data_IF_619428270483
#
_entry.id   IF_619428270483
#
_cell.length_a   1.000
_cell.length_b   1.000
_cell.length_c   1.000
_cell.angle_alpha   90.00
_cell.angle_beta   90.00
_cell.angle_gamma   90.00
#
_symmetry.space_group_name_H-M   'P 1'
#
loop_
_entity.id
_entity.type
_entity.pdbx_description
1 polymer ?
#
# COMPACT_ATOMS: atom_id res chain seq x y z
N UNK A 1 22.56 -17.32 8.62
CA UNK A 1 22.09 -16.39 8.93
C UNK A 1 20.64 -16.22 9.62
N UNK A 2 20.56 -15.35 10.66
CA UNK A 2 20.01 -15.55 10.93
C UNK A 2 18.89 -14.30 10.65
N UNK A 3 17.53 -14.88 10.87
CA UNK A 3 16.45 -13.53 10.21
C UNK A 3 16.29 -12.55 10.72
N UNK A 4 16.87 -11.39 10.56
CA UNK A 4 16.30 -10.57 11.44
C UNK A 4 14.53 -10.27 11.91
N UNK A 5 13.81 -10.04 12.58
CA UNK A 5 12.46 -9.48 12.79
C UNK A 5 12.07 -8.66 11.66
N UNK A 6 11.08 -8.64 11.31
CA UNK A 6 10.76 -7.65 10.01
C UNK A 6 9.13 -7.12 10.90
N UNK A 7 9.16 -5.75 11.48
CA UNK A 7 8.34 -4.86 11.92
C UNK A 7 7.83 -4.08 10.69
N UNK A 8 6.81 -3.72 10.73
CA UNK A 8 6.32 -2.80 9.75
C UNK A 8 5.40 -1.81 10.80
N UNK A 9 5.37 -0.85 10.10
CA UNK A 9 4.99 0.97 11.13
C UNK A 9 3.91 1.72 9.96
N UNK A 10 2.86 1.64 10.22
CA UNK A 10 1.99 2.17 9.14
C UNK A 10 1.38 3.27 10.13
N UNK A 11 2.05 4.39 9.40
CA UNK A 11 1.26 6.01 9.16
C UNK A 11 -0.25 6.06 8.99
N UNK A 12 -1.43 5.67 9.92
CA UNK A 12 -2.32 5.15 9.57
C UNK A 12 -3.20 6.77 9.38
N UNK A 13 -3.14 7.49 10.19
CA UNK A 13 -3.44 9.16 9.59
C UNK A 13 -3.29 9.93 8.37
N UNK A 14 -2.13 9.46 7.68
CA UNK A 14 -1.72 9.78 6.21
C UNK A 14 -2.73 8.69 5.05
N UNK A 15 -2.54 7.35 5.94
CA UNK A 15 -2.95 6.51 5.15
C UNK A 15 -4.86 6.66 4.76
N UNK A 16 -5.27 6.91 5.96
CA UNK A 16 -7.25 7.56 6.19
C UNK A 16 -6.91 8.74 5.16
N UNK A 17 -6.32 9.95 4.96
CA UNK A 17 -6.53 10.73 4.07
C UNK A 17 -6.20 10.51 2.82
N UNK A 18 -5.54 9.84 2.40
CA UNK A 18 -5.23 9.12 1.00
C UNK A 18 -6.16 8.55 0.75
N UNK A 19 -6.51 7.20 1.31
CA UNK A 19 -8.09 6.73 1.43
C UNK A 19 -9.27 7.87 0.83
N UNK A 20 -9.38 8.53 1.67
CA UNK A 20 -10.44 9.99 1.76
C UNK A 20 -10.59 10.16 0.38
N UNK A 21 -9.51 11.15 0.05
CA UNK A 21 -9.62 11.23 -1.26
C UNK A 21 -9.01 10.82 -2.67
N UNK A 22 -8.59 9.80 -2.69
CA UNK A 22 -8.62 8.38 -3.51
C UNK A 22 -9.39 7.84 -4.10
N UNK A 23 -10.38 7.35 -3.30
CA UNK A 23 -12.08 7.06 -3.82
C UNK A 23 -13.06 8.14 -3.63
N UNK A 24 -13.98 7.81 -4.69
CA UNK A 24 -15.02 8.77 -4.66
C UNK A 24 -16.16 7.96 -4.90
N UNK A 25 -17.48 7.93 -4.43
CA UNK A 25 -18.60 7.81 -4.77
C UNK A 25 -19.10 6.37 -4.34
N UNK A 26 -18.18 6.40 -3.24
CA UNK A 26 -18.78 4.91 -2.14
C UNK A 26 -19.41 5.18 -0.68
N UNK A 27 -20.74 5.08 -0.90
CA UNK A 27 -21.34 5.17 0.55
C UNK A 27 -22.30 3.15 1.11
N UNK A 28 -22.32 3.46 2.43
CA UNK A 28 -22.92 2.06 2.91
C UNK A 28 -24.44 2.39 2.06
N UNK A 29 -25.01 1.15 2.98
CA UNK A 29 -26.34 1.23 2.22
C UNK A 29 -27.23 2.11 2.85
N UNK A 30 -27.20 2.02 4.14
CA UNK A 30 -27.71 3.53 5.05
C UNK A 30 -27.03 4.99 4.26
N UNK A 31 -26.37 5.24 3.23
CA UNK A 31 -26.38 6.66 2.47
C UNK A 31 -25.15 7.37 3.29
N UNK A 32 -24.59 6.68 4.74
CA UNK A 32 -23.04 7.34 4.69
C UNK A 32 -22.14 7.07 3.84
N UNK A 33 -21.52 8.50 3.59
CA UNK A 33 -19.73 8.34 3.11
C UNK A 33 -19.14 7.26 3.98
N UNK A 34 -18.48 5.97 2.47
CA UNK A 34 -17.42 5.01 3.02
C UNK A 34 -16.71 5.28 2.31
N UNK A 35 -15.99 5.96 1.75
CA UNK A 35 -14.73 6.10 0.50
C UNK A 35 -14.07 5.96 1.58
N UNK A 36 -13.45 6.75 2.89
CA UNK A 36 -12.30 6.58 3.52
C UNK A 36 -12.10 4.97 4.30
N UNK A 37 -13.28 3.88 4.57
CA UNK A 37 -13.34 2.88 5.08
C UNK A 37 -12.72 1.54 3.99
N UNK A 38 -13.56 1.94 2.96
CA UNK A 38 -13.74 0.96 1.84
C UNK A 38 -12.09 0.97 1.32
N UNK A 39 -11.18 2.80 0.78
CA UNK A 39 -10.04 2.97 0.47
C UNK A 39 -8.98 2.22 1.26
N UNK A 40 -8.97 2.74 2.69
CA UNK A 40 -8.07 1.78 3.97
C UNK A 40 -8.32 0.55 3.91
N UNK A 41 -9.56 0.07 4.61
CA UNK A 41 -8.95 -1.16 4.21
C UNK A 41 -8.77 -2.30 2.86
N UNK A 42 -8.89 -1.49 1.54
CA UNK A 42 -8.20 -2.31 0.07
C UNK A 42 -6.88 -2.16 0.38
N UNK A 43 -6.40 -0.89 0.82
CA UNK A 43 -4.94 -0.35 0.41
C UNK A 43 -4.19 -1.00 2.06
N UNK A 44 -4.70 -1.88 2.82
CA UNK A 44 -4.43 -2.44 4.00
C UNK A 44 -4.15 -3.53 3.97
N UNK A 45 -4.92 -3.99 3.37
CA UNK A 45 -5.29 -5.26 2.71
C UNK A 45 -4.40 -6.14 1.48
N UNK A 46 -3.85 -5.13 0.97
CA UNK A 46 -3.15 -5.19 -0.43
C UNK A 46 -1.69 -4.93 0.03
N UNK A 47 -1.48 -4.29 1.48
CA UNK A 47 -0.08 -4.30 1.95
C UNK A 47 0.44 -5.65 2.76
N UNK A 48 -0.72 -5.85 3.81
CA UNK A 48 -0.46 -7.15 4.19
C UNK A 48 -0.05 -8.49 3.52
N UNK A 49 -1.17 -8.40 2.19
CA UNK A 49 -0.51 -9.69 1.21
C UNK A 49 0.09 -9.88 0.24
N UNK A 50 0.72 -8.61 -0.36
CA UNK A 50 2.38 -7.79 -0.75
C UNK A 50 3.24 -8.55 0.35
N UNK A 51 3.18 -7.74 1.07
CA UNK A 51 4.44 -8.22 2.36
C UNK A 51 4.20 -8.93 3.71
N UNK A 52 3.48 -9.67 3.87
CA UNK A 52 3.10 -10.67 4.84
C UNK A 52 3.69 -10.55 5.87
N UNK A 53 3.91 -9.16 6.52
CA UNK A 53 4.43 -8.67 7.74
C UNK A 53 4.56 -9.64 9.13
N UNK A 54 5.36 -9.93 9.77
CA UNK A 54 5.67 -10.82 10.25
C UNK A 54 5.01 -9.95 12.20
N UNK A 55 5.58 -8.50 12.58
CA UNK A 55 4.99 -7.57 12.98
C UNK A 55 4.74 -6.34 12.60
N UNK A 56 3.14 -6.01 13.02
CA UNK A 56 2.32 -4.80 12.48
C UNK A 56 1.77 -4.02 13.58
N UNK A 57 1.51 -2.74 13.21
CA UNK A 57 1.35 -1.71 13.48
C UNK A 57 0.46 -0.64 12.91
N UNK A 58 -0.19 0.20 13.20
CA UNK A 58 -1.01 1.43 12.75
C UNK A 58 -0.85 2.43 13.84
N UNK A 59 -0.30 3.46 13.19
CA UNK A 59 -0.17 4.61 14.27
C UNK A 59 -0.61 5.99 14.12
N UNK A 60 -1.49 6.29 14.95
CA UNK A 60 -2.14 7.53 14.34
C UNK A 60 -2.00 8.58 15.16
N UNK A 61 -2.24 10.09 14.76
CA UNK A 61 -1.88 11.42 15.47
C UNK A 61 -2.76 11.45 16.48
N UNK A 62 -2.71 12.45 17.20
CA UNK A 62 -3.43 12.63 18.69
C UNK A 62 -4.27 13.84 17.66
N UNK A 63 -5.65 14.58 18.64
CA UNK A 63 -5.96 15.63 17.95
C UNK A 63 -5.17 16.98 17.73
N UNK A 64 -5.50 17.35 16.50
CA UNK A 64 -4.04 18.04 16.12
C UNK A 64 -3.70 19.36 17.18
N UNK A 65 -4.37 19.98 17.52
CA UNK A 65 -4.68 21.02 18.85
C UNK A 65 -3.97 20.56 20.21
N UNK A 66 -3.81 19.25 20.41
CA UNK A 66 -2.86 18.72 21.61
C UNK A 66 -1.64 18.46 21.50
N UNK A 67 -0.96 18.94 20.23
CA UNK A 67 0.58 18.55 19.70
C UNK A 67 1.30 19.52 20.68
N UNK A 68 2.57 19.14 20.66
CA UNK A 68 3.68 19.92 21.51
C UNK A 68 4.30 20.89 20.69
N UNK A 69 3.95 20.44 19.12
CA UNK A 69 4.70 21.54 18.27
C UNK A 69 3.49 22.69 18.19
N UNK A 70 2.03 22.94 18.25
CA UNK A 70 1.13 23.58 18.15
C UNK A 70 1.64 24.53 19.31
N UNK A 71 1.95 23.94 20.68
CA UNK A 71 2.75 24.63 21.72
C UNK A 71 3.58 25.84 21.58
N UNK A 72 4.39 25.21 20.88
CA UNK A 72 5.85 26.17 20.07
C UNK A 72 5.51 26.65 19.45
N UNK A 73 4.91 26.75 18.32
CA UNK A 73 4.08 27.29 16.82
C UNK A 73 3.33 27.27 17.20
N UNK A 74 2.14 28.67 17.12
CA UNK A 74 0.46 28.28 17.06
C UNK A 74 -0.14 27.88 15.61
N UNK A 75 0.94 28.94 15.02
CA UNK A 75 0.95 28.97 13.24
C UNK A 75 1.28 27.23 12.15
N UNK A 76 2.22 26.42 13.46
CA UNK A 76 2.40 25.36 12.57
C UNK A 76 0.95 24.61 12.30
N UNK A 77 1.08 23.95 10.72
CA UNK A 77 0.03 23.28 10.66
C UNK A 77 -1.23 24.04 10.12
N UNK A 78 -1.59 25.19 10.91
CA UNK A 78 -2.59 25.87 10.93
C UNK A 78 -3.69 26.30 9.99
N UNK A 79 -3.05 26.28 8.45
CA UNK A 79 -3.82 26.27 7.34
C UNK A 79 -4.72 24.81 6.62
N UNK A 80 -4.43 23.82 7.20
CA UNK A 80 -4.65 23.11 7.00
C UNK A 80 -6.07 22.97 7.73
N UNK A 81 -6.95 22.77 6.61
CA UNK A 81 -8.73 22.53 6.76
C UNK A 81 -8.82 21.73 8.16
N UNK A 82 -9.92 21.53 8.71
CA UNK A 82 -10.67 20.91 9.24
C UNK A 82 -11.20 19.30 9.20
N UNK A 83 -11.02 18.18 9.46
CA UNK A 83 -10.82 17.22 9.02
C UNK A 83 -12.51 17.13 8.84
N UNK A 84 -12.82 16.97 7.29
CA UNK A 84 -14.01 16.72 6.85
C UNK A 84 -15.39 15.64 7.88
N UNK A 85 -16.45 16.35 8.17
CA UNK A 85 -17.50 15.86 9.32
C UNK A 85 -17.77 14.44 8.44
N UNK A 86 -17.70 13.75 7.04
CA UNK A 86 -18.27 12.83 6.55
C UNK A 86 -16.89 11.93 6.80
N UNK A 87 -15.66 12.30 6.82
CA UNK A 87 -14.40 11.32 7.37
C UNK A 87 -14.58 10.96 8.75
N UNK A 88 -14.99 12.34 9.47
CA UNK A 88 -14.92 12.14 11.33
C UNK A 88 -16.18 10.52 11.30
N UNK A 89 -17.12 10.84 10.77
CA UNK A 89 -18.05 9.77 10.95
C UNK A 89 -17.27 8.46 10.38
N UNK A 90 -16.73 8.40 9.62
CA UNK A 90 -15.89 7.00 9.20
C UNK A 90 -14.90 6.31 9.82
N UNK A 91 -14.42 7.34 10.94
CA UNK A 91 -13.05 6.89 11.63
C UNK A 91 -13.64 5.44 12.50
N UNK A 92 -14.72 5.60 13.72
CA UNK A 92 -15.10 4.58 14.58
C UNK A 92 -14.98 2.92 13.53
N UNK A 93 -14.99 3.15 12.34
CA UNK A 93 -15.39 1.89 11.33
C UNK A 93 -14.12 1.36 11.21
N UNK A 94 -12.94 2.74 10.75
CA UNK A 94 -11.53 2.21 10.59
C UNK A 94 -10.98 1.33 11.76
N UNK A 95 -11.58 2.07 12.79
CA UNK A 95 -10.84 1.41 14.43
C UNK A 95 -11.43 0.04 14.26
N UNK A 96 -12.59 -0.26 14.25
CA UNK A 96 -13.69 -1.38 14.09
C UNK A 96 -12.95 -2.87 13.00
N UNK A 97 -12.92 -2.07 11.92
CA UNK A 97 -11.57 -2.85 10.57
C UNK A 97 -10.13 -3.16 11.24
N UNK A 98 -9.93 -2.45 11.91
CA UNK A 98 -8.27 -3.12 12.25
C UNK A 98 -8.78 -3.57 13.80
N UNK A 99 -9.34 -3.34 14.68
CA UNK A 99 -9.71 -4.46 15.75
C UNK A 99 -9.99 -5.67 15.11
N UNK A 100 -10.91 -5.87 13.88
CA UNK A 100 -11.27 -7.24 13.35
C UNK A 100 -10.30 -7.97 12.38
N UNK A 101 -9.34 -7.48 12.23
CA UNK A 101 -7.82 -7.88 12.25
C UNK A 101 -7.02 -7.94 12.91
N UNK A 102 -7.10 -7.87 14.17
CA UNK A 102 -6.41 -8.12 14.79
C UNK A 102 -4.97 -7.47 15.01
N UNK A 103 -5.20 -6.20 14.49
CA UNK A 103 -3.61 -5.39 14.05
C UNK A 103 -3.85 -4.20 15.78
N UNK A 104 -2.33 -3.89 16.41
CA UNK A 104 -2.31 -3.14 17.14
C UNK A 104 -2.55 -1.63 17.13
N UNK A 105 -3.43 -0.25 17.39
CA UNK A 105 -3.45 0.80 17.12
C UNK A 105 -2.57 1.51 18.49
N UNK A 106 -1.49 1.71 17.84
CA UNK A 106 -0.59 2.58 18.58
C UNK A 106 -0.96 4.22 18.53
N UNK A 107 -0.73 5.11 19.52
CA UNK A 107 -0.95 6.40 20.05
C UNK A 107 -0.17 6.94 21.39
N UNK A 108 0.05 8.23 20.84
CA UNK A 108 1.14 8.96 22.16
C UNK A 108 0.18 10.17 22.46
N UNK A 109 -0.28 10.53 23.54
CA UNK A 109 -0.53 12.16 23.95
C UNK A 109 0.15 13.02 23.67
N UNK A 110 -0.15 14.10 22.83
CA UNK A 110 0.60 15.25 22.19
C UNK A 110 1.59 15.07 21.76
N UNK A 111 2.38 13.66 20.87
CA UNK A 111 3.25 13.61 19.86
C UNK A 111 2.52 12.39 18.71
N UNK A 112 2.65 13.40 17.52
CA UNK A 112 2.58 12.98 16.09
C UNK A 112 2.65 11.68 15.75
N UNK A 113 2.14 11.23 14.76
CA UNK A 113 2.28 9.70 14.23
C UNK A 113 3.83 9.34 13.64
N UNK A 114 4.36 10.60 13.37
CA UNK A 114 5.65 10.42 12.86
C UNK A 114 6.87 10.04 14.26
N UNK A 115 6.72 11.11 15.62
CA UNK A 115 6.74 10.93 16.37
C UNK A 115 6.96 9.13 17.65
N UNK A 116 5.67 9.18 17.01
CA UNK A 116 5.72 7.62 17.80
C UNK A 116 6.47 6.60 16.90
N UNK A 117 6.01 6.76 15.81
CA UNK A 117 6.79 6.18 14.29
C UNK A 117 8.46 6.24 14.45
N UNK A 118 8.95 6.98 14.82
CA UNK A 118 10.77 7.42 14.81
C UNK A 118 11.08 7.11 16.14
N UNK A 119 10.27 6.88 17.02
CA UNK A 119 10.50 6.50 18.75
C UNK A 119 10.50 4.65 18.57
N UNK A 120 9.76 4.20 18.01
CA UNK A 120 9.68 2.43 17.96
C UNK A 120 10.39 2.35 16.66
N UNK A 121 10.86 2.93 15.70
CA UNK A 121 11.58 2.74 14.84
C UNK A 121 12.86 2.12 15.17
N UNK A 122 13.61 3.33 16.44
CA UNK A 122 14.76 3.35 16.29
C UNK A 122 15.07 2.42 17.46
N UNK A 123 14.03 2.58 18.31
CA UNK A 123 13.91 1.49 19.32
C UNK A 123 14.24 -0.24 18.94
N UNK A 124 13.20 -0.64 17.90
CA UNK A 124 13.57 -1.98 17.62
C UNK A 124 14.44 -2.37 16.69
N UNK A 125 14.93 -1.30 15.76
CA UNK A 125 15.98 -1.19 14.60
C UNK A 125 17.32 -1.76 16.46
N UNK A 126 17.29 -0.74 17.35
CA UNK A 126 18.67 -0.96 17.68
C UNK A 126 18.50 -2.58 18.72
N UNK A 127 17.22 -2.80 18.88
CA UNK A 127 16.78 -4.25 19.27
C UNK A 127 17.82 -5.41 18.38
N UNK A 128 17.55 -5.07 16.82
CA UNK A 128 18.07 -5.75 15.76
C UNK A 128 16.62 -6.17 14.91
N UNK A 129 15.64 -5.64 15.02
CA UNK A 129 14.74 -5.63 14.05
C UNK A 129 14.80 -4.70 12.49
N UNK A 130 14.63 -5.62 11.62
CA UNK A 130 14.48 -4.61 10.45
C UNK A 130 12.87 -3.75 10.17
N UNK A 131 12.81 -2.72 10.36
CA UNK A 131 11.67 -2.01 10.32
C UNK A 131 11.63 -0.82 8.69
N UNK A 132 9.99 -1.34 8.35
CA UNK A 132 9.75 -0.63 7.13
C UNK A 132 8.39 0.35 7.66
N UNK A 133 8.91 1.70 7.40
CA UNK A 133 7.73 2.44 7.74
C UNK A 133 6.72 2.89 6.33
N UNK A 134 5.71 2.49 6.73
CA UNK A 134 4.47 2.44 5.72
C UNK A 134 4.30 4.31 5.69
N UNK A 135 4.72 5.10 5.31
CA UNK A 135 4.31 6.47 4.74
C UNK A 135 5.24 6.57 3.33
N UNK A 136 4.43 7.84 2.86
CA UNK A 136 4.89 8.93 1.96
C UNK A 136 5.10 10.12 2.32
N UNK A 137 5.18 10.77 3.82
CA UNK A 137 5.87 11.48 4.04
C UNK A 137 7.41 11.92 4.30
N UNK A 138 7.33 12.73 3.56
CA UNK A 138 9.45 12.79 3.12
C UNK A 138 9.79 13.56 4.65
N UNK A 139 9.31 14.04 5.49
CA UNK A 139 9.94 14.53 6.76
C UNK A 139 10.37 12.75 7.75
N UNK A 140 9.66 12.15 7.56
CA UNK A 140 10.49 10.52 7.79
C UNK A 140 11.57 10.50 7.02
N UNK A 141 11.88 10.99 5.96
CA UNK A 141 12.94 10.38 5.63
C UNK A 141 14.40 10.56 6.25
N UNK A 142 14.71 11.31 7.17
CA UNK A 142 15.49 11.69 8.54
C UNK A 142 15.61 10.42 9.20
N UNK A 143 14.81 9.52 9.55
CA UNK A 143 14.99 8.46 10.32
C UNK A 143 15.44 7.60 9.61
N UNK A 144 15.66 7.10 7.89
CA UNK A 144 16.29 6.04 7.98
C UNK A 144 17.56 5.86 8.12
N UNK A 145 17.72 4.11 7.97
CA UNK A 145 19.31 3.43 8.55
C UNK A 145 19.30 2.68 7.46
N UNK A 146 20.26 1.85 7.92
CA UNK A 146 20.23 0.05 7.17
C UNK A 146 19.53 -0.66 7.60
N UNK A 147 18.52 -0.50 9.29
CA UNK A 147 17.77 -1.36 9.54
C UNK A 147 16.50 -0.59 9.01
N UNK A 148 16.21 0.90 8.94
CA UNK A 148 15.00 1.43 9.09
C UNK A 148 14.68 2.00 7.40
N UNK A 149 13.70 1.89 6.61
CA UNK A 149 13.64 1.98 5.17
C UNK A 149 11.83 2.60 5.32
N UNK A 150 11.84 3.46 4.90
CA UNK A 150 10.12 3.76 4.15
C UNK A 150 9.71 3.29 3.08
N UNK A 151 8.55 2.73 2.52
CA UNK A 151 8.31 2.47 1.87
C UNK A 151 6.61 3.34 1.54
N UNK A 152 6.95 3.92 0.66
CA UNK A 152 5.20 4.36 -0.30
C UNK A 152 4.73 3.46 -0.83
N UNK A 153 3.63 3.20 -0.11
CA UNK A 153 2.51 1.66 -1.44
C UNK A 153 2.22 2.75 -2.74
N UNK A 154 1.81 3.76 -2.66
CA UNK A 154 1.15 4.52 -3.73
C UNK A 154 2.12 4.49 -4.79
N UNK A 155 3.13 4.76 -4.32
CA UNK A 155 4.40 5.02 -5.97
C UNK A 155 5.02 3.42 -5.88
N UNK A 156 4.84 2.88 -5.48
CA UNK A 156 5.77 1.22 -5.00
C UNK A 156 7.24 1.58 -4.89
N UNK A 157 7.53 2.95 -3.51
CA UNK A 157 8.90 3.35 -3.54
C UNK A 157 9.56 2.88 -2.22
N UNK A 158 10.76 2.18 -2.15
CA UNK A 158 11.12 2.14 -0.96
C UNK A 158 12.59 3.33 -1.14
N UNK A 159 12.61 3.18 0.09
CA UNK A 159 13.65 4.74 0.60
C UNK A 159 14.42 4.34 1.28
N UNK A 160 15.87 3.84 1.49
CA UNK A 160 17.02 4.02 2.55
C UNK A 160 17.57 5.04 2.55
N UNK A 161 18.99 5.54 2.86
CA UNK A 161 20.09 6.69 3.17
C UNK A 161 20.70 6.61 1.67
N UNK A 162 20.45 6.18 1.03
CA UNK A 162 21.23 6.46 -0.91
C UNK A 162 19.81 6.94 -1.34
N UNK A 163 18.63 6.63 -0.67
CA UNK A 163 17.15 7.54 -1.54
C UNK A 163 17.17 8.76 -1.02
N UNK A 164 17.75 9.15 0.16
CA UNK A 164 17.49 10.30 0.77
C UNK A 164 18.87 11.43 0.46
N UNK A 165 19.99 10.83 -0.24
CA UNK A 165 20.97 11.92 -0.25
C UNK A 165 20.65 11.73 -2.07
N UNK A 166 19.90 11.16 -2.67
CA UNK A 166 19.19 11.15 -4.43
C UNK A 166 18.01 12.13 -4.14
N UNK A 167 17.35 12.41 -3.18
CA UNK A 167 16.11 13.43 -3.04
C UNK A 167 16.54 14.92 -2.35
N UNK A 168 17.31 14.60 -1.54
CA UNK A 168 17.69 16.16 -0.69
C UNK A 168 19.16 16.51 -0.67
N UNK A 169 19.93 15.56 -1.07
CA UNK A 169 21.43 15.79 -1.55
C UNK A 169 22.23 16.05 -0.29
N UNK A 170 21.68 15.26 1.23
CA UNK A 170 22.06 15.52 2.51
C UNK A 170 21.65 14.40 2.58
N UNK A 171 22.64 13.31 3.43
CA UNK A 171 22.71 12.27 4.43
C UNK A 171 21.10 12.37 5.37
N UNK A 172 20.51 11.37 6.00
CA UNK A 172 19.24 11.36 6.99
C UNK A 172 19.47 12.32 8.09
N UNK A 173 20.52 12.25 8.73
CA UNK A 173 20.39 12.90 9.85
C UNK A 173 20.46 14.56 9.78
N UNK A 174 20.70 14.70 8.38
CA UNK A 174 20.99 16.10 7.97
C UNK A 174 19.66 16.81 7.45
N UNK A 175 18.57 15.69 7.13
CA UNK A 175 17.56 16.57 6.48
C UNK A 175 16.70 17.61 7.17
N UNK A 176 16.47 16.95 8.52
CA UNK A 176 15.94 18.83 9.56
C UNK A 176 16.94 19.92 9.40
N UNK A 177 18.24 20.01 9.11
CA UNK A 177 18.47 21.02 8.76
C UNK A 177 18.23 21.41 7.50
N UNK A 178 18.30 20.53 6.51
CA UNK A 178 17.84 21.40 5.41
C UNK A 178 16.41 22.09 5.63
N UNK A 179 15.65 21.13 6.04
CA UNK A 179 13.68 21.46 6.51
C UNK A 179 13.46 23.04 7.48
N UNK A 180 14.96 22.53 8.30
CA UNK A 180 14.61 24.25 9.01
C UNK A 180 15.29 25.60 8.00
N UNK A 181 16.07 25.70 7.32
CA UNK A 181 16.37 26.60 6.49
C UNK A 181 15.68 26.46 5.66
N UNK A 182 14.84 25.83 4.58
CA UNK A 182 14.11 25.97 3.73
C UNK A 182 12.69 26.07 4.13
N UNK A 183 12.33 25.81 5.40
CA UNK A 183 11.04 25.87 5.65
C UNK A 183 10.17 24.55 5.17
N UNK A 184 8.60 24.11 5.67
CA UNK A 184 7.93 23.54 4.60
C UNK A 184 6.17 24.22 4.70
N UNK A 185 6.36 24.72 3.48
CA UNK A 185 5.28 25.50 3.17
C UNK A 185 3.57 24.57 3.24
N UNK A 186 3.72 23.37 3.12
CA UNK A 186 2.76 22.69 3.32
C UNK A 186 2.29 22.25 5.39
N UNK A 187 2.78 22.38 5.84
CA UNK A 187 3.19 22.34 7.39
C UNK A 187 3.41 23.78 8.10
N UNK A 188 3.22 24.68 7.24
CA UNK A 188 3.59 26.23 7.93
C UNK A 188 4.60 26.39 8.85
N UNK A 189 5.61 25.50 8.02
CA UNK A 189 7.13 25.98 8.61
C UNK A 189 8.01 27.09 7.83
N UNK A 190 8.40 28.14 8.38
CA UNK A 190 8.81 29.00 7.58
C UNK A 190 9.87 29.07 6.97
N UNK A 191 10.92 28.49 7.75
CA UNK A 191 12.63 28.67 6.76
C UNK A 191 12.76 29.64 6.80
N UNK A 192 13.70 30.10 6.14
CA UNK A 192 14.54 31.63 5.84
C UNK A 192 14.45 31.86 4.58
N UNK A 193 13.63 32.83 4.16
CA UNK A 193 13.45 33.60 2.78
C UNK A 193 14.50 33.49 1.97
N UNK A 194 14.31 32.97 0.60
CA UNK A 194 15.56 32.97 0.02
C UNK A 194 15.87 31.91 -0.34
N UNK A 195 16.05 30.80 0.29
CA UNK A 195 16.71 29.99 0.52
C UNK A 195 15.62 28.42 0.37
N UNK A 196 15.66 28.47 -0.52
CA UNK A 196 14.61 26.74 -0.55
C UNK A 196 15.82 25.61 -0.53
N UNK A 197 14.63 24.69 -0.75
CA UNK A 197 15.54 22.90 -0.60
C UNK A 197 16.93 22.50 -0.70
N UNK A 198 16.91 23.60 -2.37
CA UNK A 198 18.80 22.89 -2.99
C UNK A 198 19.30 23.91 -2.68
N UNK A 199 19.31 25.18 -2.15
CA UNK A 199 20.34 26.06 -1.66
C UNK A 199 20.33 25.55 -0.56
N UNK A 200 19.49 25.01 0.60
CA UNK A 200 19.93 24.75 1.98
C UNK A 200 20.57 23.64 1.84
N UNK A 201 20.34 22.59 1.12
CA UNK A 201 21.21 21.58 0.83
C UNK A 201 22.44 21.47 0.20
N UNK A 202 23.01 22.48 -0.20
CA UNK A 202 24.15 22.94 -1.06
C UNK A 202 24.52 23.33 0.90
N UNK A 203 24.08 24.39 1.20
CA UNK A 203 24.62 24.91 2.79
C UNK A 203 24.81 23.83 3.93
N UNK A 204 24.24 22.95 3.57
CA UNK A 204 24.26 21.95 4.97
C UNK A 204 25.32 21.41 4.39
N UNK A 205 25.18 20.46 2.88
CA UNK A 205 26.66 19.75 2.53
C UNK A 205 28.30 20.66 2.80
N UNK A 206 27.81 22.06 2.59
CA UNK A 206 29.40 22.89 3.03
C UNK A 206 29.75 23.31 4.04
N UNK A 207 28.80 23.14 5.58
CA UNK A 207 28.63 23.73 6.33
C UNK A 207 28.82 22.57 7.70
N UNK A 208 27.78 21.70 6.82
CA UNK A 208 27.77 20.33 8.18
C UNK A 208 26.69 20.44 9.00
N UNK A 209 25.80 21.88 9.60
CA UNK A 209 24.63 21.73 9.72
C UNK A 209 23.96 23.03 9.80
N UNK A 210 23.12 23.48 10.04
CA UNK A 210 21.78 24.90 10.11
C UNK A 210 22.79 25.44 11.10
N UNK A 211 23.33 24.98 12.22
CA UNK A 211 24.41 25.75 13.23
C UNK A 211 25.35 26.22 12.91
N UNK A 212 26.03 25.47 11.96
CA UNK A 212 27.22 25.96 11.38
C UNK A 212 27.03 27.55 9.69
N UNK A 213 25.66 26.83 9.42
CA UNK A 213 25.53 27.80 8.35
C UNK A 213 25.20 29.10 8.87
N UNK A 214 24.15 29.15 10.11
CA UNK A 214 24.34 30.33 10.93
C UNK A 214 25.66 30.91 11.21
N UNK A 215 26.46 30.23 12.33
CA UNK A 215 27.79 30.72 12.79
C UNK A 215 28.38 31.07 11.46
N UNK A 216 28.70 30.50 10.45
CA UNK A 216 30.00 30.82 9.58
C UNK A 216 28.72 31.81 8.34
N UNK A 217 27.84 32.47 8.61
CA UNK A 217 26.71 32.62 7.27
C UNK A 217 27.80 34.32 7.06
N UNK A 218 28.69 34.39 7.30
CA UNK A 218 29.62 35.31 6.71
C UNK A 218 30.23 35.14 5.42
N UNK A 219 30.62 33.34 5.30
CA UNK A 219 31.27 33.02 4.30
C UNK A 219 30.30 32.69 3.28
N UNK A 220 28.90 32.86 3.37
CA UNK A 220 28.10 32.27 2.57
C UNK A 220 27.72 32.97 1.15
N UNK A 221 27.31 32.50 -0.48
CA UNK A 221 27.46 33.08 -1.64
C UNK A 221 26.21 34.35 -1.55
N UNK A 222 26.66 35.18 -1.64
CA UNK A 222 25.14 36.04 -1.93
C UNK A 222 25.00 36.96 -1.03
N UNK A 223 24.52 38.66 -1.08
CA UNK A 223 24.47 39.12 0.10
C UNK A 223 23.18 39.13 0.59
N UNK A 224 22.14 38.96 -0.41
CA UNK A 224 20.92 38.65 0.23
C UNK A 224 20.82 37.63 1.13
N UNK A 225 21.51 36.57 0.53
CA UNK A 225 21.25 35.22 1.32
C UNK A 225 21.94 35.86 3.32
N UNK A 226 23.08 36.10 2.83
CA UNK A 226 23.98 36.58 4.37
C UNK A 226 22.63 37.20 5.34
N UNK A 227 22.09 38.20 4.72
CA UNK A 227 21.57 39.27 5.22
C UNK A 227 19.96 38.12 5.82
N UNK A 228 19.56 37.44 5.10
CA UNK A 228 18.42 37.04 5.52
C UNK A 228 19.10 35.65 6.36
N UNK A 229 19.91 35.42 6.53
CA UNK A 229 20.51 34.67 7.58
C UNK A 229 20.47 35.21 8.94
N UNK A 230 21.27 36.13 8.88
CA UNK A 230 21.12 37.31 10.23
C UNK A 230 19.85 37.31 10.41
N UNK A 231 18.55 37.88 9.90
CA UNK A 231 17.56 38.39 10.53
C UNK A 231 16.58 37.67 10.83
N UNK A 232 16.76 36.14 10.14
CA UNK A 232 16.08 34.59 10.67
C UNK A 232 16.73 33.63 10.99
N UNK A 233 17.96 33.97 11.67
CA UNK A 233 18.38 33.10 12.46
C UNK A 233 17.78 32.23 13.65
N UNK A 234 16.95 32.76 14.70
CA UNK A 234 15.52 32.19 15.32
C UNK A 234 14.64 31.53 14.84
N UNK A 235 14.33 31.91 13.65
CA UNK A 235 13.69 31.14 12.92
C UNK A 235 13.57 30.29 11.97
N UNK A 236 15.06 30.08 11.76
CA UNK A 236 15.29 28.77 10.86
C UNK A 236 15.86 27.75 12.29
N UNK A 237 15.97 28.36 12.95
CA UNK A 237 16.54 27.19 14.63
C UNK A 237 14.80 26.53 15.02
N UNK A 238 14.21 27.52 14.68
CA UNK A 238 12.37 27.13 15.23
C UNK A 238 12.01 26.27 14.14
N UNK A 239 12.28 26.50 12.83
CA UNK A 239 11.47 25.76 11.73
C UNK A 239 12.13 24.28 11.98
N UNK A 240 13.45 24.07 12.42
CA UNK A 240 14.07 22.68 12.18
C UNK A 240 13.65 22.07 13.58
N UNK A 241 13.70 22.37 14.72
CA UNK A 241 13.15 22.28 16.08
C UNK A 241 11.77 21.68 15.96
N UNK A 242 10.95 22.29 14.84
CA UNK A 242 9.56 22.10 14.29
C UNK A 242 9.42 20.65 13.39
N UNK A 243 10.34 20.51 12.70
CA UNK A 243 10.51 19.78 11.61
C UNK A 243 11.40 18.21 12.01
N UNK A 244 12.12 18.42 13.09
CA UNK A 244 13.10 17.44 13.62
C UNK A 244 12.04 16.36 14.21
N UNK A 245 11.84 15.45 14.23
CA UNK A 245 10.94 14.40 14.68
C UNK A 245 11.42 13.64 16.35
N UNK A 246 10.43 13.37 16.94
CA UNK A 246 10.94 12.94 18.66
C UNK A 246 11.19 11.62 18.31
N UNK A 247 11.85 11.17 19.57
CA UNK A 247 12.58 9.72 19.46
C UNK A 247 12.11 9.39 21.17
N UNK A 248 11.45 9.82 21.52
CA UNK A 248 11.15 9.76 23.09
C UNK A 248 9.57 9.56 23.17
N UNK A 249 8.52 9.22 22.43
CA UNK A 249 7.03 9.52 22.36
C UNK A 249 7.20 8.02 23.53
N UNK A 250 5.97 8.69 24.83
CA UNK A 250 5.54 7.53 25.66
C UNK A 250 5.22 6.56 25.14
N UNK A 251 5.41 5.48 24.53
CA UNK A 251 4.84 3.89 24.04
C UNK A 251 5.74 3.35 24.41
N UNK A 252 5.10 2.19 25.21
CA UNK A 252 5.23 0.78 26.07
C UNK A 252 4.57 0.05 25.43
N UNK A 253 5.16 -0.80 24.18
CA UNK A 253 4.65 -1.65 23.80
C UNK A 253 5.80 -3.11 23.28
N UNK A 254 6.18 -4.18 23.49
CA UNK A 254 6.89 -4.90 23.23
C UNK A 254 6.57 -5.83 21.60
N UNK A 255 8.06 -6.14 20.78
CA UNK A 255 7.64 -6.83 19.72
C UNK A 255 6.67 -7.37 19.02
N UNK A 256 6.86 -8.32 20.64
CA UNK A 256 6.15 -9.91 20.93
C UNK A 256 4.27 -9.17 20.88
N UNK A 257 3.98 -8.26 20.86
CA UNK A 257 2.71 -7.57 20.87
C UNK A 257 2.10 -7.33 19.75
N UNK A 258 3.41 -6.88 19.02
CA UNK A 258 3.16 -6.13 17.59
C UNK A 258 3.12 -7.65 17.00
N UNK A 259 2.97 -8.81 17.29
CA UNK A 259 3.20 -10.02 16.30
C UNK A 259 2.00 -10.32 15.21
N UNK A 260 1.83 -9.81 14.31
CA UNK A 260 0.49 -10.18 13.48
C UNK A 260 -0.37 -11.34 13.63
N UNK A 261 -1.04 -11.68 13.98
CA UNK A 261 -2.44 -12.27 14.39
C UNK A 261 -3.53 -12.69 13.20
N UNK A 262 -4.24 -13.70 13.44
CA UNK A 262 -5.44 -14.03 12.26
C UNK A 262 -6.20 -13.14 12.91
N UNK A 263 -7.01 -12.61 11.58
CA UNK A 263 -8.24 -11.80 11.84
C UNK A 263 -9.49 -12.58 12.57
N UNK A 264 -10.40 -12.12 13.21
CA UNK A 264 -11.70 -12.46 13.37
C UNK A 264 -12.59 -12.48 12.10
N UNK A 265 -12.57 -13.11 11.10
CA UNK A 265 -13.03 -13.30 10.10
C UNK A 265 -14.72 -13.45 10.34
N UNK A 266 -15.21 -14.35 11.02
CA UNK A 266 -16.43 -13.71 11.17
C UNK A 266 -17.33 -12.44 11.83
N UNK A 267 -16.43 -11.54 12.51
CA UNK A 267 -16.47 -10.29 12.30
C UNK A 267 -16.29 -9.36 11.26
N UNK A 268 -14.80 -9.55 10.91
CA UNK A 268 -14.85 -8.95 9.94
C UNK A 268 -15.70 -8.95 9.11
N UNK A 269 -16.40 -9.82 8.00
CA UNK A 269 -17.00 -10.44 7.07
C UNK A 269 -18.61 -9.26 7.51
N UNK A 270 -19.34 -9.76 8.86
CA UNK A 270 -20.46 -9.19 9.52
C UNK A 270 -19.84 -7.88 9.61
N UNK A 271 -19.10 -6.59 9.50
CA UNK A 271 -18.52 -5.80 9.31
C UNK A 271 -18.69 -4.80 8.03
N UNK A 272 -18.06 -5.86 6.94
CA UNK A 272 -18.20 -5.35 5.44
C UNK A 272 -19.31 -5.56 4.60
N UNK A 273 -20.42 -6.43 5.28
CA UNK A 273 -21.86 -6.66 4.59
C UNK A 273 -22.26 -5.43 5.29
N UNK A 274 -22.03 -5.14 6.73
CA UNK A 274 -22.93 -3.75 7.12
C UNK A 274 -22.65 -2.97 6.35
N UNK A 275 -21.14 -2.53 5.50
CA UNK A 275 -20.61 -1.35 5.05
C UNK A 275 -20.95 -1.84 3.63
N UNK A 276 -21.46 -2.78 3.31
CA UNK A 276 -22.07 -3.15 1.84
C UNK A 276 -20.81 -3.26 0.76
N UNK A 277 -19.61 -3.86 1.74
CA UNK A 277 -18.23 -3.85 0.68
C UNK A 277 -18.17 -5.57 0.06
N UNK A 278 -19.35 -5.89 -0.51
CA UNK A 278 -18.78 -7.39 -1.49
C UNK A 278 -17.53 -8.05 -1.73
N UNK A 279 -17.17 -6.62 -2.40
CA UNK A 279 -15.75 -7.12 -3.35
C UNK A 279 -14.83 -7.34 -2.21
N UNK A 280 -14.58 -6.72 -0.85
CA UNK A 280 -13.69 -6.95 -0.09
C UNK A 280 -14.20 -8.23 0.51
N UNK A 281 -15.20 -8.45 1.19
CA UNK A 281 -16.14 -10.00 1.63
C UNK A 281 -15.32 -10.93 1.01
N UNK A 282 -15.48 -10.90 -0.03
CA UNK A 282 -14.86 -12.28 -0.93
C UNK A 282 -13.67 -12.81 -0.43
N UNK A 283 -12.59 -11.57 -0.35
CA UNK A 283 -11.27 -11.67 0.42
C UNK A 283 -11.10 -12.77 1.56
N UNK A 284 -12.24 -12.51 2.55
CA UNK A 284 -12.46 -13.56 3.61
C UNK A 284 -13.47 -14.60 4.11
N UNK A 285 -13.70 -14.80 2.41
CA UNK A 285 -15.40 -15.86 2.31
C UNK A 285 -14.43 -17.02 1.63
N UNK A 286 -14.52 -18.59 2.06
CA UNK A 286 -13.67 -19.27 1.91
C UNK A 286 -14.84 -20.20 0.76
N UNK A 287 -14.27 -20.73 -0.37
CA UNK A 287 -15.26 -21.30 -1.30
C UNK A 287 -16.41 -22.07 -0.85
N UNK A 288 -17.67 -22.05 -1.61
CA UNK A 288 -18.37 -22.95 -0.81
C UNK A 288 -17.86 -25.04 -0.69
N UNK A 289 -18.10 -25.29 0.60
CA UNK A 289 -17.79 -26.68 0.40
C UNK A 289 -17.90 -27.26 -0.51
N UNK A 290 -16.85 -28.03 -1.56
CA UNK A 290 -16.93 -29.21 -2.62
C UNK A 290 -16.64 -28.44 -3.67
N UNK A 291 -16.54 -26.91 -3.71
CA UNK A 291 -16.44 -26.24 -5.28
C UNK A 291 -15.13 -25.83 -4.79
N UNK A 292 -14.28 -25.80 -6.06
CA UNK A 292 -13.11 -25.22 -6.28
C UNK A 292 -13.11 -23.96 -7.16
N UNK A 293 -12.68 -23.02 -6.68
CA UNK A 293 -12.84 -21.88 -6.95
C UNK A 293 -11.47 -21.37 -7.70
N UNK A 294 -11.46 -20.78 -9.34
CA UNK A 294 -10.07 -21.11 -10.04
C UNK A 294 -10.31 -19.21 -10.36
N UNK A 295 -9.32 -17.97 -9.97
CA UNK A 295 -9.41 -16.68 -10.87
C UNK A 295 -8.21 -16.85 -12.07
N UNK A 296 -8.26 -16.64 -12.92
CA UNK A 296 -7.51 -16.41 -13.92
C UNK A 296 -7.34 -15.22 -15.07
N UNK A 297 -5.81 -14.52 -14.82
CA UNK A 297 -5.51 -13.86 -15.73
C UNK A 297 -4.33 -14.30 -16.45
N UNK A 298 -4.68 -13.31 -17.49
CA UNK A 298 -4.01 -13.35 -18.82
C UNK A 298 -3.61 -12.44 -19.67
N UNK A 299 -2.13 -11.81 -19.31
CA UNK A 299 -1.82 -10.51 -20.36
C UNK A 299 -0.61 -10.77 -21.26
N UNK A 300 -0.58 -10.15 -22.21
CA UNK A 300 0.80 -10.38 -23.18
C UNK A 300 0.59 -9.57 -24.82
N UNK A 301 1.47 -9.05 -25.40
CA UNK A 301 2.09 -8.26 -26.50
C UNK A 301 1.15 -9.22 -27.79
N UNK A 302 0.81 -8.35 -28.80
CA UNK A 302 0.76 -9.12 -29.53
C UNK A 302 2.18 -9.23 -30.52
N UNK A 303 1.83 -11.14 -30.71
CA UNK A 303 3.83 -11.68 -30.94
C UNK A 303 4.65 -11.51 -30.28
N UNK A 304 4.63 -11.22 -28.95
CA UNK A 304 5.46 -10.86 -27.35
C UNK A 304 5.42 -11.61 -26.56
N UNK A 305 6.19 -11.18 -25.53
CA UNK A 305 6.23 -12.19 -24.14
C UNK A 305 4.86 -11.71 -23.64
N UNK A 306 4.52 -13.06 -22.75
CA UNK A 306 2.91 -12.89 -21.85
C UNK A 306 3.12 -13.61 -20.66
N UNK A 307 2.57 -13.51 -19.83
CA UNK A 307 2.68 -13.93 -18.52
C UNK A 307 0.93 -14.40 -18.28
N UNK A 308 0.92 -14.98 -17.08
CA UNK A 308 -0.50 -15.79 -16.32
C UNK A 308 -0.26 -15.96 -15.51
N UNK A 309 -1.49 -15.72 -14.73
CA UNK A 309 -1.56 -15.72 -12.78
C UNK A 309 -2.89 -17.30 -12.96
N UNK A 310 -2.62 -17.46 -11.65
CA UNK A 310 -3.77 -18.21 -11.49
C UNK A 310 -3.84 -18.05 -9.71
N UNK A 311 -5.36 -18.26 -9.33
CA UNK A 311 -5.73 -18.24 -8.00
C UNK A 311 -6.21 -19.63 -7.39
N UNK A 312 -5.98 -20.70 -7.42
CA UNK A 312 -6.66 -21.31 -6.38
C UNK A 312 -7.22 -21.74 -5.17
N UNK A 313 -8.75 -21.62 -4.86
CA UNK A 313 -8.82 -21.86 -3.67
C UNK A 313 -9.79 -23.20 -3.27
N UNK A 314 -9.88 -23.40 -2.02
CA UNK A 314 -10.37 -25.20 -1.66
C UNK A 314 -10.46 -24.71 -0.21
N UNK A 315 -12.14 -24.05 0.33
CA UNK A 315 -12.11 -24.51 1.96
C UNK A 315 -11.18 -23.06 2.35
N UNK A 316 -9.94 -23.85 3.30
CA UNK A 316 -9.39 -22.72 3.52
C UNK A 316 -7.76 -22.88 2.96
N UNK A 317 -7.71 -23.47 1.85
CA UNK A 317 -6.41 -23.54 1.02
C UNK A 317 -6.25 -22.86 0.00
N UNK A 318 -5.14 -22.15 -0.54
CA UNK A 318 -5.26 -21.44 -1.19
C UNK A 318 -3.82 -21.69 -2.03
N UNK A 319 -3.77 -21.81 -3.69
CA UNK A 319 -2.44 -22.00 -4.29
C UNK A 319 -2.68 -21.06 -5.34
N UNK A 320 -1.35 -20.60 -5.64
CA UNK A 320 -0.89 -19.05 -7.01
C UNK A 320 -0.04 -20.63 -7.58
N UNK A 321 -0.48 -20.15 -9.14
CA UNK A 321 0.35 -20.44 -10.23
C UNK A 321 0.89 -19.27 -11.27
N UNK A 322 1.54 -19.12 -11.64
CA UNK A 322 1.97 -17.81 -12.89
C UNK A 322 3.22 -18.54 -13.63
N UNK A 323 3.05 -18.21 -14.96
CA UNK A 323 3.89 -18.42 -15.98
C UNK A 323 4.18 -17.14 -16.89
N UNK A 324 5.31 -17.93 -17.81
CA UNK A 324 5.58 -17.10 -19.11
C UNK A 324 5.45 -17.76 -20.24
N UNK A 325 4.99 -17.07 -21.70
CA UNK A 325 5.50 -17.35 -23.00
C UNK A 325 5.99 -16.38 -23.29
N UNK A 326 7.61 -16.54 -24.52
CA UNK A 326 8.62 -15.98 -24.73
C UNK A 326 8.09 -14.81 -26.17
N UNK A 327 6.53 -15.76 -26.90
CA UNK A 327 5.69 -15.38 -27.44
C UNK A 327 4.40 -15.41 -27.79
N UNK A 328 3.48 -14.63 -26.97
CA UNK A 328 1.73 -15.07 -26.94
C UNK A 328 0.94 -13.42 -27.81
N UNK A 329 -0.53 -13.56 -27.52
CA UNK A 329 -0.69 -12.68 -27.63
C UNK A 329 -1.98 -12.69 -26.15
N UNK A 330 -2.49 -11.45 -25.60
CA UNK A 330 -3.13 -11.79 -24.55
C UNK A 330 -4.14 -12.29 -24.75
N UNK A 331 -4.88 -12.95 -25.76
CA UNK A 331 -6.15 -13.69 -25.60
C UNK A 331 -5.46 -15.48 -25.61
N UNK A 332 -4.16 -15.51 -26.20
CA UNK A 332 -3.27 -17.01 -25.52
C UNK A 332 -3.60 -17.16 -24.09
N UNK A 333 -2.67 -16.12 -23.79
CA UNK A 333 -2.43 -15.74 -22.21
C UNK A 333 -3.62 -16.32 -20.98
N UNK A 334 -4.92 -15.35 -21.55
CA UNK A 334 -5.94 -15.69 -20.77
C UNK A 334 -6.94 -16.77 -21.02
N UNK A 335 -6.51 -17.87 -21.83
CA UNK A 335 -6.99 -19.41 -21.78
C UNK A 335 -5.85 -20.26 -21.40
N UNK A 336 -4.43 -20.06 -21.50
CA UNK A 336 -3.10 -20.15 -20.81
C UNK A 336 -3.39 -20.81 -19.23
N UNK A 337 -4.20 -19.32 -18.95
CA UNK A 337 -4.26 -19.43 -17.49
C UNK A 337 -5.50 -20.05 -16.69
N UNK A 338 -6.39 -20.24 -17.61
CA UNK A 338 -7.67 -21.00 -17.49
C UNK A 338 -7.15 -22.69 -17.27
N UNK A 339 -6.86 -22.98 -18.24
CA UNK A 339 -5.89 -24.50 -18.97
C UNK A 339 -4.92 -24.65 -17.36
N UNK A 340 -4.40 -24.06 -17.25
CA UNK A 340 -3.11 -24.22 -15.92
C UNK A 340 -3.45 -24.21 -14.56
N UNK A 341 -4.98 -23.87 -14.49
CA UNK A 341 -5.79 -23.59 -12.96
C UNK A 341 -6.79 -25.04 -13.15
N UNK A 342 -7.09 -25.56 -14.45
CA UNK A 342 -7.79 -26.51 -14.16
C UNK A 342 -6.83 -28.11 -14.64
N UNK A 343 -6.03 -28.04 -14.88
CA UNK A 343 -4.79 -29.15 -14.69
C UNK A 343 -4.20 -29.26 -13.85
N UNK A 344 -4.14 -28.07 -12.55
CA UNK A 344 -3.48 -28.10 -11.30
C UNK A 344 -4.67 -29.43 -10.66
N UNK A 345 -5.88 -29.75 -10.87
CA UNK A 345 -6.97 -30.25 -9.98
C UNK A 345 -6.31 -32.14 -10.52
N UNK A 346 -6.33 -32.26 -9.75
CA UNK A 346 -5.46 -33.80 -9.39
C UNK A 346 -6.89 -34.91 -9.84
N UNK A 347 -8.41 -34.37 -9.44
CA UNK A 347 -9.55 -34.87 -9.70
C UNK A 347 -10.55 -34.44 -10.30
N UNK A 348 -12.01 -35.29 -11.03
CA UNK A 348 -12.66 -34.98 -11.32
C UNK A 348 -13.77 -33.89 -10.15
N UNK A 349 -13.91 -32.72 -10.48
CA UNK A 349 -14.00 -31.67 -9.47
C UNK A 349 -15.31 -30.76 -9.77
N UNK A 350 -15.73 -30.05 -8.98
CA UNK A 350 -16.96 -28.65 -9.40
C UNK A 350 -15.88 -27.88 -8.83
N UNK A 351 -16.16 -27.10 -9.97
CA UNK A 351 -15.14 -25.55 -10.34
C UNK A 351 -16.16 -24.84 -10.49
N UNK A 352 -15.78 -23.51 -10.02
CA UNK A 352 -16.54 -21.89 -10.83
C UNK A 352 -14.91 -21.57 -10.90
N UNK A 353 -14.98 -21.06 -12.44
CA UNK A 353 -13.71 -20.22 -13.00
C UNK A 353 -14.57 -18.72 -13.05
N UNK A 354 -13.18 -17.82 -12.71
CA UNK A 354 -13.70 -16.53 -12.58
C UNK A 354 -12.70 -15.88 -13.77
N UNK A 355 -12.49 -15.31 -15.07
CA UNK A 355 -11.92 -14.22 -15.54
C UNK A 355 -12.67 -13.03 -15.88
N UNK A 356 -11.85 -11.72 -16.26
CA UNK A 356 -12.47 -10.75 -16.75
C UNK A 356 -12.19 -10.67 -18.30
N UNK A 357 -11.44 -12.08 -18.63
CA UNK A 357 -11.60 -12.13 -20.49
C UNK A 357 -13.58 -12.59 -20.69
N UNK A 358 -13.91 -11.29 -21.67
CA UNK A 358 -14.96 -11.96 -22.47
C UNK A 358 -14.92 -13.34 -23.22
N UNK A 359 -13.88 -12.81 -23.77
CA UNK A 359 -13.23 -14.14 -24.85
C UNK A 359 -13.29 -15.54 -24.48
N UNK A 360 -12.22 -15.87 -22.95
CA UNK A 360 -12.83 -16.98 -22.66
C UNK A 360 -14.34 -17.33 -21.90
N UNK A 361 -14.61 -16.57 -21.21
CA UNK A 361 -15.76 -17.04 -20.41
C UNK A 361 -17.12 -17.12 -21.69
N UNK A 362 -17.41 -16.21 -22.70
CA UNK A 362 -18.47 -16.46 -23.54
C UNK A 362 -18.10 -17.26 -24.32
N UNK A 363 -16.40 -17.63 -24.77
CA UNK A 363 -16.08 -18.74 -25.50
C UNK A 363 -16.81 -20.43 -25.12
N UNK A 364 -16.77 -20.28 -23.56
CA UNK A 364 -17.04 -21.19 -23.07
C UNK A 364 -18.34 -21.55 -22.66
N UNK A 365 -18.86 -20.23 -21.97
CA UNK A 365 -20.58 -20.54 -21.79
C UNK A 365 -21.42 -20.45 -23.32
N UNK A 366 -21.23 -19.73 -24.05
CA UNK A 366 -21.89 -19.32 -25.35
C UNK A 366 -21.57 -20.40 -26.29
N UNK A 367 -20.57 -20.56 -26.69
CA UNK A 367 -20.15 -20.75 -28.20
C UNK A 367 -19.22 -22.35 -28.46
N UNK A 368 -18.81 -22.79 -27.47
CA UNK A 368 -17.67 -24.14 -27.39
C UNK A 368 -19.26 -24.78 -27.65
N UNK A 369 -20.07 -24.94 -27.38
CA UNK A 369 -21.16 -26.33 -27.40
C UNK A 369 -21.79 -25.84 -29.38
N UNK A 370 -21.65 -24.77 -29.37
CA UNK A 370 -21.71 -24.71 -31.16
C UNK A 370 -20.78 -25.07 -32.25
N UNK A 371 -19.74 -24.92 -31.26
CA UNK A 371 -17.99 -25.17 -32.34
C UNK A 371 -17.91 -26.95 -31.97
N UNK A 372 -18.33 -27.35 -30.86
CA UNK A 372 -18.63 -29.05 -31.04
C UNK A 372 -18.94 -29.76 -32.49
N UNK A 373 -20.26 -29.21 -31.90
CA UNK A 373 -21.39 -29.81 -32.90
C UNK A 373 -21.15 -29.53 -34.39
N UNK A 374 -20.51 -28.31 -34.68
CA UNK A 374 -20.13 -27.69 -35.93
C UNK A 374 -18.44 -28.84 -36.49
N UNK A 375 -18.30 -29.73 -34.82
CA UNK A 375 -16.66 -30.09 -35.72
C UNK A 375 -15.64 -29.13 -35.88
N UNK A 376 -16.07 -27.89 -35.40
CA UNK A 376 -15.32 -26.62 -36.08
C UNK A 376 -13.78 -26.65 -34.97
N UNK A 377 -13.75 -27.60 -33.52
CA UNK A 377 -12.60 -27.72 -32.85
C UNK A 377 -11.66 -28.91 -33.58
N UNK A 378 -12.16 -29.57 -34.65
CA UNK A 378 -11.48 -30.60 -35.28
C UNK A 378 -10.98 -30.33 -36.90
N UNK A 379 -11.84 -29.28 -37.52
CA UNK A 379 -11.35 -28.67 -38.94
C UNK A 379 -10.06 -27.89 -38.82
N UNK A 380 -9.21 -27.83 -39.18
CA UNK A 380 -7.72 -27.39 -39.24
C UNK A 380 -7.50 -26.14 -39.68
N UNK A 381 -7.24 -24.81 -38.46
CA UNK A 381 -7.67 -23.63 -38.96
C UNK A 381 -9.02 -22.85 -39.04
N UNK A 382 -9.83 -23.14 -38.28
CA UNK A 382 -11.26 -22.95 -38.58
C UNK A 382 -12.00 -21.84 -37.16
N UNK A 383 -10.40 -21.75 -36.04
CA UNK A 383 -10.87 -21.45 -35.10
C UNK A 383 -9.69 -20.63 -34.82
N UNK A 384 -9.39 -19.46 -34.28
CA UNK A 384 -8.07 -19.22 -33.69
C UNK A 384 -8.32 -19.80 -31.98
N UNK A 385 -6.82 -19.67 -31.93
CA UNK A 385 -6.40 -20.96 -30.63
C UNK A 385 -7.10 -22.06 -30.53
N UNK A 386 -7.28 -22.72 -31.75
CA UNK A 386 -8.04 -24.02 -31.66
C UNK A 386 -7.24 -25.06 -30.85
N UNK A 387 -5.84 -25.02 -30.50
CA UNK A 387 -5.12 -25.64 -29.90
C UNK A 387 -6.03 -25.41 -28.10
N UNK A 388 -5.68 -24.50 -28.20
CA UNK A 388 -6.24 -24.33 -26.54
C UNK A 388 -8.09 -24.04 -26.03
N UNK A 389 -8.76 -23.94 -27.23
CA UNK A 389 -9.65 -24.24 -27.08
C UNK A 389 -10.20 -25.96 -27.04
N UNK A 390 -9.57 -26.77 -27.42
CA UNK A 390 -9.57 -28.27 -27.64
C UNK A 390 -9.36 -29.01 -26.01
N UNK A 391 -8.02 -28.10 -25.47
CA UNK A 391 -7.91 -28.15 -24.37
C UNK A 391 -8.79 -28.10 -23.22
N UNK A 392 -9.27 -26.64 -24.21
CA UNK A 392 -10.32 -26.28 -22.40
C UNK A 392 -11.64 -27.33 -22.83
N UNK A 393 -11.80 -27.75 -23.95
CA UNK A 393 -12.95 -28.16 -23.49
C UNK A 393 -12.70 -29.90 -23.33
N UNK A 394 -11.45 -30.75 -23.36
CA UNK A 394 -11.46 -32.15 -22.63
C UNK A 394 -11.35 -30.97 -21.10
N UNK A 395 -10.31 -30.61 -20.55
CA UNK A 395 -10.44 -30.34 -19.19
C UNK A 395 -11.99 -29.92 -18.74
N UNK A 396 -12.79 -28.92 -19.26
CA UNK A 396 -14.57 -29.02 -19.31
C UNK A 396 -15.13 -29.87 -18.74
N UNK A 397 -14.81 -31.36 -19.87
CA UNK A 397 -15.62 -32.66 -19.76
C UNK A 397 -14.99 -33.25 -18.80
N UNK A 398 -13.76 -33.20 -18.49
CA UNK A 398 -13.61 -33.64 -16.69
C UNK A 398 -13.97 -33.47 -15.67
N UNK A 399 -13.90 -31.91 -15.56
CA UNK A 399 -14.82 -31.70 -14.53
C UNK A 399 -15.90 -30.81 -14.48
N UNK A 400 -16.89 -30.50 -13.75
CA UNK A 400 -18.45 -29.37 -13.55
C UNK A 400 -17.75 -28.43 -13.71
N UNK A 401 -17.40 -27.83 -14.73
CA UNK A 401 -16.61 -26.44 -14.46
C UNK A 401 -18.31 -25.77 -14.74
N UNK A 402 -18.48 -24.19 -14.15
CA UNK A 402 -18.91 -23.21 -13.94
C UNK A 402 -18.10 -21.42 -14.36
N UNK A 403 -18.65 -20.82 -15.46
CA UNK A 403 -17.55 -20.20 -16.11
C UNK A 403 -18.39 -18.74 -15.68
N UNK A 404 -17.88 -17.85 -14.99
CA UNK A 404 -18.17 -16.42 -14.71
C UNK A 404 -17.23 -15.17 -14.89
N UNK A 405 -18.04 -14.47 -15.89
CA UNK A 405 -17.12 -12.97 -15.80
C UNK A 405 -16.93 -12.19 -14.46
N UNK A 406 -15.92 -11.92 -14.20
CA UNK A 406 -15.56 -10.45 -13.41
C UNK A 406 -15.13 -9.26 -14.29
N UNK A 407 -15.66 -8.40 -13.83
CA UNK A 407 -15.28 -6.70 -13.82
C UNK A 407 -13.45 -6.77 -14.09
N UNK A 408 -12.92 -6.46 -14.84
CA UNK A 408 -11.11 -5.92 -14.52
C UNK A 408 -11.08 -4.91 -13.84
N UNK A 409 -9.97 -5.05 -12.80
CA UNK A 409 -9.72 -3.95 -11.98
C UNK A 409 -11.19 -3.31 -11.29
N UNK A 410 -12.06 -3.88 -10.98
CA UNK A 410 -13.36 -3.12 -9.65
C UNK A 410 -12.92 -3.29 -8.55
N UNK A 411 -11.44 -4.32 -8.23
CA UNK A 411 -12.32 -4.44 -6.84
C UNK A 411 -12.11 -5.76 -6.28
N UNK A 412 -12.00 -6.76 -7.43
CA UNK A 412 -12.16 -8.38 -6.97
C UNK A 412 -11.25 -8.71 -6.57
N UNK A 413 -10.47 -8.85 -5.46
CA UNK A 413 -9.29 -9.57 -4.41
C UNK A 413 -8.45 -10.33 -5.48
N UNK A 414 -9.03 -11.63 -5.67
CA UNK A 414 -8.48 -12.54 -6.30
C UNK A 414 -8.30 -12.48 -7.74
N UNK A 415 -8.83 -11.78 -8.55
CA UNK A 415 -8.56 -11.50 -9.59
C UNK A 415 -7.55 -9.80 -10.12
N UNK A 416 -7.35 -9.56 -9.22
CA UNK A 416 -6.39 -8.30 -9.05
C UNK A 416 -4.93 -8.58 -8.58
N UNK A 417 -5.16 -9.68 -8.01
CA UNK A 417 -4.25 -10.89 -7.33
C UNK A 417 -3.21 -11.72 -8.91
N UNK A 418 -4.39 -11.71 -9.37
CA UNK A 418 -3.65 -12.57 -10.91
C UNK A 418 -2.89 -11.61 -11.53
N UNK A 419 -3.46 -9.99 -11.97
CA UNK A 419 -2.90 -9.46 -12.62
C UNK A 419 -0.81 -9.21 -12.15
N UNK A 420 -1.41 -9.35 -10.96
CA UNK A 420 0.36 -9.45 -9.69
C UNK A 420 1.35 -10.15 -10.43
N UNK A 421 0.75 -11.84 -10.48
CA UNK A 421 1.49 -13.07 -10.59
C UNK A 421 2.15 -12.96 -12.17
#
# INVERSE_FOLDING_TARGET
>A
MEISPRLYLLDGSSYIYRAYYGFRDIATPGGMPANAIFGFTKMLLDLLQEHRPEYFAVVFDPPRENTFRREMYPDYKAQRDAMPEDLVSQLPYLRKILQTLNIPILEASRFEADDVIATLAARFAAEGADVTVVTGDKDLLQIVTDRIALLDTMKGKRSGPQQVVERFGVPPELVADVLGLAGDSGDNIPGVPGIGEKIAAKLVQQFGSLEKVLEWRSLVNGKSRRENLKTHAEQAILSKALATVRYDAPVDVSLAELQSRPASVQELVSLLRELGFAALEVAFTPPPPGIVEIYSDGSGRDSGPGGYGVILRYGEHEKELSGFEPSSTSQRMELIAAIRGLEALNAPSRVRVFSDSQYLVRGMSEWLAGWIRAGRLETPDALKNQDLWRQLADLSARHKVEWEWVAGHAGHPFNERCDKL
#
